data_IF_404574698305
#
_entry.id   IF_404574698305
#
_cell.length_a   1.000
_cell.length_b   1.000
_cell.length_c   1.000
_cell.angle_alpha   90.00
_cell.angle_beta   90.00
_cell.angle_gamma   90.00
#
_symmetry.space_group_name_H-M   'P 1'
#
loop_
_entity.id
_entity.type
_entity.pdbx_description
1 polymer ?
#
# COMPACT_ATOMS: atom_id res chain seq x y z
N UNK A 1 2.06 -7.02 16.33
CA UNK A 1 1.09 -6.15 16.69
C UNK A 1 0.50 -7.25 17.60
N UNK A 2 -0.21 -8.45 17.16
CA UNK A 2 -0.90 -9.61 17.47
C UNK A 2 -0.08 -10.57 18.56
N UNK A 3 1.14 -10.44 18.25
CA UNK A 3 2.38 -11.34 19.41
C UNK A 3 2.34 -10.39 20.72
N UNK A 4 2.65 -9.11 20.23
CA UNK A 4 2.79 -8.17 21.69
C UNK A 4 1.59 -8.42 22.37
N UNK A 5 0.28 -7.88 21.75
CA UNK A 5 -0.89 -8.06 22.83
C UNK A 5 -1.09 -9.72 23.23
N UNK A 6 -0.96 -10.58 22.48
CA UNK A 6 -1.05 -11.65 23.68
C UNK A 6 0.21 -12.00 24.62
N UNK A 7 1.34 -11.48 24.51
CA UNK A 7 2.16 -11.38 25.46
C UNK A 7 2.13 -10.74 26.91
N UNK A 8 1.21 -9.30 26.34
CA UNK A 8 0.76 -8.43 27.58
C UNK A 8 -0.62 -8.94 28.04
N UNK A 9 -1.41 -10.05 27.35
CA UNK A 9 -2.18 -10.40 28.14
C UNK A 9 -2.25 -11.98 28.78
N UNK A 10 -0.53 -12.46 28.79
CA UNK A 10 -0.51 -13.75 29.63
C UNK A 10 -0.70 -13.58 31.30
N UNK A 11 -1.26 -14.66 31.46
CA UNK A 11 -1.54 -14.34 33.08
C UNK A 11 -0.30 -14.53 33.85
N UNK A 12 -0.56 -13.67 34.93
CA UNK A 12 0.54 -13.51 35.68
C UNK A 12 0.46 -14.11 36.80
N UNK A 13 1.64 -14.62 37.65
CA UNK A 13 1.07 -14.71 39.21
C UNK A 13 0.86 -13.90 39.96
N UNK A 14 1.07 -12.53 39.77
CA UNK A 14 0.87 -11.01 40.52
C UNK A 14 -0.98 -10.72 39.95
N UNK A 15 -1.55 -11.12 39.24
CA UNK A 15 -2.91 -10.60 38.81
C UNK A 15 -3.40 -11.33 40.07
N UNK A 16 -4.90 -9.93 40.27
CA UNK A 16 -5.68 -10.38 41.16
C UNK A 16 -6.98 -11.30 40.48
N UNK A 17 -7.61 -12.19 40.85
CA UNK A 17 -8.63 -13.05 40.13
C UNK A 17 -9.58 -12.84 39.02
N UNK A 18 -10.28 -11.28 39.28
CA UNK A 18 -10.31 -10.76 38.11
C UNK A 18 -9.59 -10.53 36.83
N UNK A 19 -8.41 -10.16 37.32
CA UNK A 19 -7.52 -9.35 36.33
C UNK A 19 -7.35 -10.70 35.50
N UNK A 20 -7.19 -11.74 36.00
CA UNK A 20 -6.69 -13.01 35.34
C UNK A 20 -7.54 -13.73 34.75
N UNK A 21 -9.05 -13.70 35.19
CA UNK A 21 -10.13 -14.34 34.33
C UNK A 21 -10.45 -13.24 33.24
N UNK A 22 -10.53 -11.59 33.37
CA UNK A 22 -10.13 -10.58 32.32
C UNK A 22 -9.46 -11.17 30.80
N UNK A 23 -8.26 -11.40 30.88
CA UNK A 23 -7.06 -11.80 30.29
C UNK A 23 -7.37 -13.03 29.62
N UNK A 24 -7.88 -13.89 29.94
CA UNK A 24 -8.37 -15.10 29.67
C UNK A 24 -9.63 -14.83 28.42
N UNK A 25 -10.18 -14.28 29.04
CA UNK A 25 -11.26 -14.12 28.33
C UNK A 25 -11.29 -13.42 26.72
N UNK A 26 -10.24 -12.08 27.31
CA UNK A 26 -9.97 -11.56 25.81
C UNK A 26 -8.69 -12.41 25.25
N UNK A 27 -8.18 -13.02 25.16
CA UNK A 27 -6.80 -13.72 24.67
C UNK A 27 -7.57 -14.77 24.26
N UNK A 28 -9.14 -15.84 24.21
CA UNK A 28 -10.02 -16.74 24.17
C UNK A 28 -10.72 -15.83 22.50
N UNK A 29 -10.89 -14.81 22.86
CA UNK A 29 -12.02 -14.30 21.96
C UNK A 29 -10.84 -13.74 20.81
N UNK A 30 -9.79 -13.09 20.95
CA UNK A 30 -8.74 -12.90 19.70
C UNK A 30 -8.31 -13.86 19.28
N UNK A 31 -7.81 -15.34 19.88
CA UNK A 31 -7.89 -16.25 19.16
C UNK A 31 -8.49 -16.96 18.71
N UNK A 32 -9.80 -17.14 18.67
CA UNK A 32 -11.24 -17.11 18.05
C UNK A 32 -11.65 -16.15 17.28
N UNK A 33 -10.90 -15.31 16.32
CA UNK A 33 -11.18 -14.20 15.74
C UNK A 33 -10.14 -14.25 14.69
N UNK A 34 -9.11 -14.54 15.66
CA UNK A 34 -7.61 -14.08 14.60
C UNK A 34 -6.57 -15.39 14.02
N UNK A 35 -7.69 -16.49 13.95
CA UNK A 35 -7.47 -17.65 13.78
C UNK A 35 -7.10 -18.08 12.25
N UNK A 36 -7.83 -17.35 11.47
CA UNK A 36 -7.74 -17.14 10.19
C UNK A 36 -6.65 -16.77 9.54
N UNK A 37 -5.26 -17.76 8.72
CA UNK A 37 -4.21 -17.44 8.38
C UNK A 37 -4.73 -16.42 7.45
N UNK A 38 -5.52 -16.47 6.33
CA UNK A 38 -5.90 -15.10 5.34
C UNK A 38 -5.65 -13.90 5.85
N UNK A 39 -6.43 -13.68 7.48
CA UNK A 39 -6.73 -12.56 8.04
C UNK A 39 -5.64 -12.32 8.41
N UNK A 40 -4.84 -13.33 9.03
CA UNK A 40 -3.43 -12.90 9.36
C UNK A 40 -2.13 -12.24 8.15
N UNK A 41 -2.43 -12.84 7.47
CA UNK A 41 -1.62 -12.40 5.69
C UNK A 41 -2.50 -10.97 5.57
N UNK A 42 -3.63 -11.01 5.37
CA UNK A 42 -4.03 -9.49 5.14
C UNK A 42 -3.51 -8.11 6.14
N UNK A 43 -3.75 -8.88 7.39
CA UNK A 43 -3.52 -7.74 8.47
C UNK A 43 -1.98 -7.60 8.34
N UNK A 44 -1.26 -8.86 8.03
CA UNK A 44 0.64 -8.13 8.12
C UNK A 44 0.82 -7.36 6.86
N UNK A 45 0.14 -7.69 5.58
CA UNK A 45 0.41 -7.00 4.82
C UNK A 45 0.01 -5.27 4.62
N UNK A 46 -0.65 -4.77 5.35
CA UNK A 46 -1.41 -4.33 5.88
C UNK A 46 -0.72 -3.25 6.93
N UNK A 47 0.09 -3.61 7.82
CA UNK A 47 0.92 -3.15 9.01
C UNK A 47 2.37 -2.98 8.25
N UNK A 48 2.97 -3.59 7.23
CA UNK A 48 3.98 -3.56 6.56
C UNK A 48 3.94 -1.95 5.55
N UNK A 49 2.50 -2.07 4.74
CA UNK A 49 2.34 -0.68 3.83
C UNK A 49 1.70 0.38 4.84
N UNK A 50 2.23 0.44 5.87
CA UNK A 50 1.53 1.27 6.90
C UNK A 50 2.99 1.84 7.49
N UNK A 51 3.10 3.32 6.30
CA UNK A 51 4.46 3.89 6.72
C UNK A 51 5.02 4.43 8.50
N UNK A 52 3.69 3.78 9.27
CA UNK A 52 3.91 4.50 10.91
C UNK A 52 4.55 3.22 11.38
N UNK A 53 4.88 2.17 11.00
CA UNK A 53 4.58 0.46 11.30
C UNK A 53 5.59 0.12 10.90
N UNK A 54 6.05 0.28 9.35
CA UNK A 54 6.73 -0.69 8.22
C UNK A 54 7.21 -1.62 8.84
N UNK A 55 6.07 -2.94 9.44
CA UNK A 55 6.95 -4.26 10.18
C UNK A 55 7.11 -4.31 11.01
N UNK A 56 7.69 -3.39 11.60
CA UNK A 56 8.32 -3.17 13.61
C UNK A 56 7.91 -4.35 14.32
N UNK A 57 6.30 -4.44 14.31
CA UNK A 57 5.96 -5.61 15.10
C UNK A 57 5.80 -6.64 14.56
N UNK A 58 5.90 -7.11 13.34
CA UNK A 58 6.51 -8.57 12.62
C UNK A 58 7.59 -9.53 13.16
N UNK A 59 7.53 -11.08 13.62
CA UNK A 59 8.66 -11.33 13.06
C UNK A 59 9.47 -11.67 12.18
N UNK A 60 11.22 -11.65 12.06
CA UNK A 60 11.39 -11.96 11.00
C UNK A 60 11.20 -12.66 9.87
N UNK A 61 10.97 -14.26 10.04
CA UNK A 61 10.13 -15.22 9.58
C UNK A 61 8.92 -14.28 8.58
N UNK A 62 7.94 -13.77 9.59
CA UNK A 62 6.86 -13.27 8.94
C UNK A 62 6.83 -12.10 7.76
N UNK A 63 7.81 -11.47 8.22
CA UNK A 63 8.50 -10.34 7.51
C UNK A 63 9.15 -10.82 6.33
N UNK A 64 9.27 -11.45 6.28
CA UNK A 64 10.24 -12.36 5.02
C UNK A 64 9.40 -12.80 3.94
N UNK A 65 8.31 -13.45 4.42
CA UNK A 65 7.43 -13.93 3.66
C UNK A 65 6.37 -13.10 3.24
N UNK A 66 6.16 -12.16 3.98
CA UNK A 66 4.73 -10.94 3.61
C UNK A 66 5.61 -9.97 2.49
N UNK A 67 6.86 -9.56 3.01
CA UNK A 67 7.64 -8.84 1.70
C UNK A 67 7.57 -9.71 0.34
N UNK A 68 7.52 -10.98 0.38
CA UNK A 68 7.83 -11.65 -1.50
C UNK A 68 6.73 -11.80 -1.59
N UNK A 69 5.47 -11.74 -0.45
CA UNK A 69 3.97 -12.08 -1.62
C UNK A 69 3.97 -10.25 -1.96
N UNK A 70 4.15 -9.52 -1.27
CA UNK A 70 3.98 -8.11 -1.54
C UNK A 70 4.53 -7.65 -2.89
N UNK A 71 5.86 -8.27 -2.84
CA UNK A 71 6.91 -7.78 -4.33
C UNK A 71 6.11 -8.46 -5.41
N UNK A 72 5.52 -10.01 -5.15
CA UNK A 72 4.60 -10.62 -6.24
C UNK A 72 3.84 -10.04 -6.89
N UNK A 73 2.61 -9.54 -5.69
CA UNK A 73 1.88 -8.75 -5.96
C UNK A 73 1.67 -7.81 -6.68
N UNK A 74 2.84 -6.45 -6.57
CA UNK A 74 3.26 -5.38 -7.19
C UNK A 74 3.51 -5.77 -8.48
N UNK A 75 4.44 -6.74 -8.59
CA UNK A 75 4.91 -6.96 -10.44
C UNK A 75 3.57 -7.30 -11.04
N UNK A 76 2.91 -8.80 -10.05
CA UNK A 76 1.80 -9.04 -11.04
C UNK A 76 0.81 -7.97 -11.24
N UNK A 77 0.81 -7.02 -10.58
CA UNK A 77 -0.09 -5.78 -10.88
C UNK A 77 -0.03 -4.71 -11.89
N UNK A 78 1.58 -4.55 -11.71
CA UNK A 78 2.46 -3.74 -13.14
C UNK A 78 2.04 -4.51 -14.26
N UNK A 79 1.91 -5.73 -14.46
CA UNK A 79 1.89 -6.46 -15.66
C UNK A 79 0.47 -6.20 -16.25
N UNK A 80 -0.50 -6.12 -15.43
CA UNK A 80 -1.49 -6.24 -15.91
C UNK A 80 -2.16 -4.74 -16.28
N UNK A 81 -1.21 -4.05 -15.82
CA UNK A 81 -1.61 -2.28 -16.62
C UNK A 81 -0.85 -2.29 -17.84
N UNK A 82 0.22 -2.81 -18.48
CA UNK A 82 0.67 -2.76 -19.52
C UNK A 82 0.05 -3.52 -20.82
N UNK A 83 -0.44 -4.43 -20.63
CA UNK A 83 -1.61 -4.44 -21.32
C UNK A 83 -2.51 -3.40 -21.89
N UNK A 84 -2.83 -3.06 -23.15
CA UNK A 84 -3.45 -2.14 -23.33
C UNK A 84 -4.79 -1.90 -23.64
N UNK A 85 -5.42 -2.26 -22.44
CA UNK A 85 -7.09 -1.66 -22.68
C UNK A 85 -7.38 -0.55 -23.26
N UNK A 86 -7.61 -1.05 -24.40
CA UNK A 86 -7.98 -0.22 -25.73
C UNK A 86 -9.77 0.38 -25.44
N UNK A 87 -10.17 0.80 -24.09
CA UNK A 87 -11.57 1.39 -24.36
C UNK A 87 -11.41 2.91 -25.05
N UNK A 88 -12.37 3.29 -25.49
CA UNK A 88 -12.75 4.18 -26.41
C UNK A 88 -12.92 5.45 -26.01
N UNK A 89 -11.54 6.68 -26.80
CA UNK A 89 -11.54 8.05 -26.12
C UNK A 89 -12.46 8.79 -25.71
N UNK A 90 -13.20 8.93 -24.43
CA UNK A 90 -13.67 10.13 -24.29
C UNK A 90 -13.24 11.64 -24.71
N UNK A 91 -14.00 11.27 -26.03
CA UNK A 91 -13.67 12.88 -26.42
C UNK A 91 -14.06 14.04 -25.48
N UNK A 92 -13.96 14.62 -25.41
CA UNK A 92 -14.04 16.04 -24.53
C UNK A 92 -13.89 16.96 -25.88
N UNK A 93 -15.30 17.29 -26.39
CA UNK A 93 -15.97 18.27 -27.17
C UNK A 93 -15.43 19.54 -26.35
N UNK A 94 -14.40 20.43 -26.59
CA UNK A 94 -14.39 21.78 -26.14
C UNK A 94 -14.64 22.41 -27.59
N UNK A 95 -15.92 23.21 -26.95
CA UNK A 95 -16.17 24.30 -28.54
C UNK A 95 -15.89 25.78 -27.76
N UNK A 96 -14.96 26.21 -28.88
CA UNK A 96 -14.95 27.57 -29.01
C UNK A 96 -15.06 28.67 -28.24
N UNK A 97 -13.96 30.04 -28.71
CA UNK A 97 -13.90 30.42 -29.83
C UNK A 97 -13.12 31.35 -29.70
N UNK A 98 -12.25 31.91 -30.77
CA UNK A 98 -11.82 33.25 -31.11
C UNK A 98 -9.52 33.59 -31.50
N UNK A 99 -8.93 33.61 -31.98
CA UNK A 99 -9.43 33.57 -33.76
C UNK A 99 -8.37 34.15 -34.17
N UNK A 100 -7.98 34.07 -35.76
CA UNK A 100 -6.96 34.58 -36.22
C UNK A 100 -5.28 34.01 -36.30
N UNK A 101 -5.00 32.88 -37.16
CA UNK A 101 -4.17 33.53 -38.35
C UNK A 101 -2.51 33.59 -38.50
N UNK A 102 -1.87 32.52 -39.46
CA UNK A 102 -1.28 32.52 -40.21
C UNK A 102 0.31 31.47 -40.36
N UNK A 103 0.03 30.43 -40.83
CA UNK A 103 1.40 30.03 -41.18
C UNK A 103 2.72 30.71 -42.28
N UNK A 104 3.18 29.86 -43.27
CA UNK A 104 4.31 28.70 -42.56
C UNK A 104 5.90 29.41 -42.87
N UNK A 105 7.05 29.00 -42.54
CA UNK A 105 8.23 28.35 -43.95
C UNK A 105 8.83 27.90 -42.12
N UNK A 106 10.06 26.69 -43.75
CA UNK A 106 10.67 26.06 -43.31
C UNK A 106 12.55 26.39 -43.45
N UNK A 107 13.30 25.86 -42.29
CA UNK A 107 14.76 25.03 -42.82
C UNK A 107 16.22 24.91 -41.77
N UNK A 108 16.26 23.87 -41.23
CA UNK A 108 17.87 23.16 -41.69
C UNK A 108 19.06 23.81 -40.04
N UNK A 109 19.15 23.01 -39.56
CA UNK A 109 20.59 23.57 -39.14
C UNK A 109 20.47 23.06 -37.21
N UNK A 110 20.76 21.53 -36.74
CA UNK A 110 22.18 21.33 -36.79
C UNK A 110 22.63 20.07 -36.39
N UNK A 111 23.22 18.62 -37.12
CA UNK A 111 23.77 17.79 -36.76
C UNK A 111 24.58 17.71 -35.64
N UNK A 112 24.49 16.90 -34.48
CA UNK A 112 25.62 17.06 -33.21
C UNK A 112 25.13 17.42 -32.07
N UNK A 113 23.95 16.40 -31.39
CA UNK A 113 25.01 15.99 -30.30
C UNK A 113 24.33 14.43 -29.71
N UNK A 114 26.16 14.11 -29.82
CA UNK A 114 26.18 12.29 -29.52
C UNK A 114 25.49 12.75 -27.79
N UNK A 115 24.58 12.57 -27.66
CA UNK A 115 24.21 12.36 -26.23
C UNK A 115 24.43 10.84 -26.31
N UNK A 116 25.03 10.12 -25.22
CA UNK A 116 25.41 8.64 -25.15
C UNK A 116 23.85 8.61 -24.23
N UNK A 117 23.19 7.86 -25.15
CA UNK A 117 21.92 7.59 -24.48
C UNK A 117 22.30 6.33 -23.54
N UNK A 118 22.83 6.73 -22.64
CA UNK A 118 23.13 6.34 -20.73
C UNK A 118 22.12 4.87 -21.20
N UNK A 119 22.03 3.38 -21.48
CA UNK A 119 21.00 2.78 -22.12
C UNK A 119 20.58 2.70 -20.62
N UNK A 120 19.26 3.44 -20.44
CA UNK A 120 18.79 3.17 -19.25
C UNK A 120 17.95 1.83 -18.93
N UNK A 121 18.36 0.93 -18.07
CA UNK A 121 18.27 -0.60 -18.08
C UNK A 121 17.17 -0.53 -17.84
N UNK A 122 15.70 -0.49 -19.14
CA UNK A 122 14.45 -1.19 -18.67
C UNK A 122 14.39 -2.24 -17.58
N UNK A 123 14.36 -1.36 -16.05
CA UNK A 123 14.61 -2.82 -15.25
C UNK A 123 12.62 -3.59 -15.27
N UNK A 124 12.76 -4.70 -15.38
CA UNK A 124 11.72 -5.38 -15.03
C UNK A 124 10.54 -5.04 -13.86
N UNK A 125 9.89 -5.17 -14.01
CA UNK A 125 8.60 -5.70 -12.87
C UNK A 125 8.95 -5.45 -11.60
N UNK A 126 9.86 -6.99 -11.64
CA UNK A 126 10.27 -7.86 -10.38
C UNK A 126 11.19 -6.30 -9.71
N UNK A 127 12.16 -6.43 -10.51
CA UNK A 127 13.35 -5.30 -10.16
C UNK A 127 12.85 -4.13 -9.69
N UNK A 128 11.74 -3.93 -10.14
CA UNK A 128 11.30 -2.06 -9.63
C UNK A 128 10.47 -2.61 -8.51
N UNK A 129 9.79 -3.75 -8.42
CA UNK A 129 9.25 -4.18 -7.05
C UNK A 129 10.12 -4.45 -6.02
N UNK A 130 11.00 -4.76 -6.13
CA UNK A 130 11.85 -5.28 -5.30
C UNK A 130 12.66 -3.93 -4.72
N UNK A 131 13.17 -3.51 -5.73
CA UNK A 131 13.61 -1.67 -5.55
C UNK A 131 12.72 -0.51 -4.71
N UNK A 132 11.53 -0.59 -5.07
CA UNK A 132 10.73 -0.05 -4.74
C UNK A 132 10.54 -0.41 -3.03
N UNK A 133 10.46 -1.60 -2.71
CA UNK A 133 10.14 -2.32 -1.12
C UNK A 133 11.35 -2.01 -0.05
N UNK A 134 12.77 -2.09 -1.18
CA UNK A 134 13.77 -1.68 0.12
C UNK A 134 14.04 -0.30 0.01
N UNK A 135 13.69 0.21 -1.22
CA UNK A 135 14.17 2.16 -0.35
C UNK A 135 12.89 1.86 0.71
N UNK A 136 11.66 1.69 0.74
CA UNK A 136 10.63 1.89 1.50
C UNK A 136 11.25 0.91 2.93
N UNK A 137 11.93 -0.22 2.77
CA UNK A 137 11.96 -0.42 4.22
C UNK A 137 13.13 0.69 5.14
N UNK A 138 13.25 1.32 3.78
CA UNK A 138 15.29 2.05 4.81
C UNK A 138 14.49 3.53 5.21
N UNK A 139 13.48 4.16 4.68
CA UNK A 139 12.48 5.11 5.46
C UNK A 139 12.39 5.56 6.36
N UNK A 140 12.24 6.74 6.92
CA UNK A 140 12.17 6.70 8.15
C UNK A 140 10.68 6.54 8.63
N UNK A 141 10.00 5.98 9.45
CA UNK A 141 8.32 5.72 10.15
C UNK A 141 8.14 7.25 10.48
N UNK A 142 6.93 7.51 10.20
CA UNK A 142 5.96 8.67 10.03
C UNK A 142 5.28 8.94 11.47
N UNK A 143 4.99 10.19 11.81
CA UNK A 143 4.26 10.21 13.29
C UNK A 143 3.36 9.70 12.83
N UNK A 144 2.63 8.66 14.24
CA UNK A 144 1.50 8.27 14.47
C UNK A 144 0.07 8.75 14.62
N UNK A 145 0.21 9.86 14.32
CA UNK A 145 -1.05 10.54 13.97
C UNK A 145 -0.95 11.50 12.32
N UNK A 146 -0.42 11.21 12.05
CA UNK A 146 -0.18 11.36 10.27
C UNK A 146 -1.27 10.18 9.82
N UNK A 147 -1.67 11.12 8.39
CA UNK A 147 -2.59 9.75 7.70
C UNK A 147 -1.65 9.39 6.44
N UNK A 148 -1.43 7.79 6.88
CA UNK A 148 -0.63 7.07 6.09
C UNK A 148 -0.93 7.26 5.02
N UNK A 149 -2.56 7.39 4.44
CA UNK A 149 -3.12 7.22 2.66
C UNK A 149 -2.56 8.96 2.38
N UNK A 150 -2.33 10.07 3.24
CA UNK A 150 -2.01 10.93 2.53
C UNK A 150 -0.04 11.12 2.33
N UNK A 151 -0.01 10.27 2.85
CA UNK A 151 1.72 9.61 3.37
C UNK A 151 2.19 9.20 1.41
N UNK A 152 1.11 8.11 1.22
CA UNK A 152 1.35 7.76 0.32
C UNK A 152 0.92 8.25 -1.29
N UNK A 153 -0.19 9.16 -0.88
CA UNK A 153 -0.30 9.93 -1.98
C UNK A 153 0.89 10.79 -2.83
N UNK A 154 1.52 11.76 -1.06
CA UNK A 154 2.66 12.60 -1.88
C UNK A 154 3.93 12.12 -1.99
N UNK A 155 3.62 10.53 -1.83
CA UNK A 155 5.31 9.89 -2.13
C UNK A 155 5.09 8.83 -3.09
N UNK A 156 3.60 8.67 -4.17
CA UNK A 156 3.47 8.24 -5.38
C UNK A 156 4.27 8.17 -6.48
N UNK A 157 4.95 9.12 -6.64
CA UNK A 157 5.68 9.24 -7.80
C UNK A 157 6.80 8.55 -6.83
N UNK A 158 7.80 8.24 -5.55
CA UNK A 158 9.04 7.65 -5.72
C UNK A 158 8.33 6.02 -5.38
N UNK A 159 7.33 5.79 -5.07
CA UNK A 159 6.54 4.00 -4.98
C UNK A 159 5.54 4.23 -5.20
N UNK A 160 5.30 3.96 -6.54
CA UNK A 160 4.32 4.15 -7.76
C UNK A 160 3.92 2.49 -7.97
N UNK A 161 3.98 1.41 -7.53
CA UNK A 161 3.62 -0.36 -7.69
C UNK A 161 3.31 -0.07 -5.62
N UNK A 162 3.89 0.40 -4.94
CA UNK A 162 3.87 0.21 -3.67
C UNK A 162 2.51 1.63 -3.28
N UNK A 163 2.39 2.34 -3.93
CA UNK A 163 0.78 3.14 -3.11
C UNK A 163 -0.15 2.44 -3.78
N UNK A 164 0.12 1.74 -5.00
CA UNK A 164 -1.29 0.71 -5.72
C UNK A 164 -1.68 0.26 -4.81
N UNK A 165 -0.66 -0.71 -3.94
CA UNK A 165 -0.80 -2.11 -3.39
C UNK A 165 -1.53 -1.65 -1.68
N UNK A 166 -0.48 -0.07 -1.19
CA UNK A 166 -1.39 0.36 -0.25
C UNK A 166 -2.55 0.87 -0.12
N UNK A 167 -3.01 1.30 -1.39
CA UNK A 167 -4.58 1.97 -0.87
C UNK A 167 -5.48 0.74 -1.21
N UNK A 168 -5.39 -0.55 -1.56
CA UNK A 168 -6.44 -1.82 -1.83
C UNK A 168 -6.27 -2.23 -0.02
N UNK A 169 -4.86 -2.33 0.77
CA UNK A 169 -5.07 -2.67 1.78
C UNK A 169 -5.25 -1.60 2.88
N UNK A 170 -4.75 -0.83 2.93
CA UNK A 170 -5.43 0.73 4.06
C UNK A 170 -6.47 1.15 3.94
N UNK A 171 -7.61 1.25 2.48
CA UNK A 171 -8.69 1.31 3.26
C UNK A 171 -9.63 0.16 3.95
N UNK A 172 -9.25 -0.78 3.87
CA UNK A 172 -9.86 -2.07 4.45
C UNK A 172 -10.25 -1.54 6.23
N UNK A 173 -11.56 -0.83 6.28
CA UNK A 173 -11.72 -0.61 7.49
C UNK A 173 -11.88 -1.94 8.68
N UNK A 174 -11.39 -1.22 9.44
CA UNK A 174 -10.54 -2.44 10.46
C UNK A 174 -12.17 -2.67 11.40
N UNK A 175 -13.31 -2.00 11.01
CA UNK A 175 -14.44 -2.13 12.06
C UNK A 175 -15.51 -2.48 10.95
N UNK A 176 -16.64 -3.83 11.81
CA UNK A 176 -17.90 -4.04 11.15
C UNK A 176 -19.02 -2.68 11.70
N UNK A 177 -18.34 -1.43 12.33
CA UNK A 177 -19.55 -0.68 12.49
C UNK A 177 -19.85 0.47 11.54
N UNK A 178 -18.89 0.85 10.28
CA UNK A 178 -19.53 1.57 9.00
C UNK A 178 -20.95 0.88 8.76
N UNK A 179 -21.31 -0.46 8.68
CA UNK A 179 -22.03 -1.21 7.90
C UNK A 179 -23.42 -0.96 8.90
N UNK A 180 -23.58 -1.31 9.99
CA UNK A 180 -24.34 -1.18 11.23
C UNK A 180 -25.15 -0.11 11.11
N UNK A 181 -24.14 1.13 11.26
CA UNK A 181 -24.76 2.81 11.14
C UNK A 181 -25.68 3.13 9.96
N UNK A 182 -25.28 2.90 8.98
CA UNK A 182 -26.00 2.75 7.93
C UNK A 182 -27.49 1.53 7.64
N UNK A 183 -27.77 0.48 8.56
CA UNK A 183 -28.32 -0.10 8.61
C UNK A 183 -29.46 0.52 9.98
N UNK A 184 -28.77 0.51 10.56
CA UNK A 184 -29.75 1.66 11.67
C UNK A 184 -30.13 2.55 11.52
N UNK A 185 -29.84 3.18 10.66
CA UNK A 185 -30.45 4.73 9.57
C UNK A 185 -31.27 4.69 8.70
N UNK A 186 -31.63 3.28 8.53
CA UNK A 186 -32.60 2.37 7.31
C UNK A 186 -34.12 2.30 7.97
N UNK A 187 -33.92 2.66 9.26
CA UNK A 187 -35.40 2.53 9.66
C UNK A 187 -36.30 3.50 10.61
#
# INVERSE_FOLDING_TARGET
MLAHLKSVLESSEQDAKLTADLKRVILEQMEGKYSNDATLSMMRKAALLDPRYRGDHMKPPELSTTKTELVAEMAAAAATRASPSFGPAREREEAEKSGSGIAPKKKKGSLGSLGKRAATAVLTADQKSEAEMSMYLQEMVIDGEEDPLTWWKSNQGRFSLMANIARKYLCICATSAPSERVFSTAV
#
